data_IF_812117429134
#
_entry.id   IF_812117429134
#
_cell.length_a   1.000
_cell.length_b   1.000
_cell.length_c   1.000
_cell.angle_alpha   90.00
_cell.angle_beta   90.00
_cell.angle_gamma   90.00
#
_symmetry.space_group_name_H-M   'P 1'
#
loop_
_entity.id
_entity.type
_entity.pdbx_description
1 polymer ?
#
# COMPACT_ATOMS: atom_id res chain seq x y z
N UNK A 1 -11.90 22.15 7.64
CA UNK A 1 -11.52 20.51 7.22
C UNK A 1 -11.64 20.20 7.91
N UNK A 2 -12.24 18.31 7.24
CA UNK A 2 -12.87 17.11 7.94
C UNK A 2 -11.62 16.32 8.12
N UNK A 3 -11.83 15.79 9.54
CA UNK A 3 -10.68 14.35 9.71
C UNK A 3 -11.28 13.51 9.46
N UNK A 4 -10.25 13.10 8.53
CA UNK A 4 -10.29 11.86 7.18
C UNK A 4 -9.69 10.97 8.28
N UNK A 5 -8.58 10.11 8.89
CA UNK A 5 -8.13 8.88 9.26
C UNK A 5 -8.07 8.56 10.77
N UNK A 6 -8.16 9.93 11.60
CA UNK A 6 -8.16 9.57 12.82
C UNK A 6 -9.44 10.94 13.18
N UNK A 7 -11.08 10.06 13.59
CA UNK A 7 -11.85 10.75 14.62
C UNK A 7 -11.92 10.63 16.12
N UNK A 8 -10.91 9.40 16.83
CA UNK A 8 -11.16 9.59 18.43
C UNK A 8 -9.59 8.97 17.91
N UNK A 9 -8.83 9.60 19.49
CA UNK A 9 -7.22 9.01 19.97
C UNK A 9 -7.42 7.46 20.18
N UNK A 10 -8.17 6.65 20.19
CA UNK A 10 -8.27 5.32 19.72
C UNK A 10 -8.27 4.49 18.62
N UNK A 11 -7.88 5.92 17.50
CA UNK A 11 -8.09 5.54 15.84
C UNK A 11 -6.62 5.25 15.32
N UNK A 12 -5.96 5.67 16.39
CA UNK A 12 -4.11 5.37 15.98
C UNK A 12 -3.92 3.99 15.09
N UNK A 13 -4.42 3.49 15.63
CA UNK A 13 -3.57 1.64 14.72
C UNK A 13 -4.25 1.56 13.33
N UNK A 14 -4.88 2.41 12.60
CA UNK A 14 -4.91 2.96 11.36
C UNK A 14 -3.83 2.89 10.72
N UNK A 15 -3.12 4.12 11.41
CA UNK A 15 -1.87 4.44 11.02
C UNK A 15 -1.46 2.84 10.22
N UNK A 16 -0.55 2.35 11.23
CA UNK A 16 0.60 1.32 11.08
C UNK A 16 -0.13 -0.14 9.30
N UNK A 17 -1.71 -0.09 9.62
CA UNK A 17 -3.05 -0.73 8.68
C UNK A 17 -2.79 0.00 7.30
N UNK A 18 -2.58 1.42 7.34
CA UNK A 18 -2.63 2.06 6.06
C UNK A 18 -1.41 2.06 5.57
N UNK A 19 -0.38 1.57 6.14
CA UNK A 19 1.14 1.89 6.07
C UNK A 19 1.08 0.38 5.10
N UNK A 20 0.50 -0.41 5.75
CA UNK A 20 1.14 -2.10 5.21
C UNK A 20 0.27 -1.86 4.27
N UNK A 21 -1.12 -1.63 3.95
CA UNK A 21 -2.53 -1.58 2.89
C UNK A 21 -1.46 -1.02 1.98
N UNK A 22 -0.94 0.21 1.68
CA UNK A 22 -0.45 0.49 0.97
C UNK A 22 1.14 0.16 -0.06
N UNK A 23 2.06 -0.27 0.88
CA UNK A 23 2.60 -1.47 0.36
C UNK A 23 2.45 -2.59 -0.29
N UNK A 24 1.52 -3.36 0.37
CA UNK A 24 0.87 -4.30 -0.42
C UNK A 24 0.21 -4.23 -1.78
N UNK A 25 -0.28 -3.07 -1.69
CA UNK A 25 -0.80 -2.58 -3.04
C UNK A 25 -0.22 -2.22 -3.65
N UNK A 26 1.15 -1.45 -3.44
CA UNK A 26 2.74 -0.81 -4.35
C UNK A 26 3.02 -2.15 -4.60
N UNK A 27 3.57 -3.05 -3.74
CA UNK A 27 4.17 -4.86 -4.29
C UNK A 27 3.18 -5.43 -4.93
N UNK A 28 1.76 -4.88 -5.21
CA UNK A 28 0.70 -6.22 -6.10
C UNK A 28 1.55 -7.04 -7.17
N UNK A 29 2.03 -6.23 -8.13
CA UNK A 29 1.94 -7.06 -9.08
C UNK A 29 3.35 -7.77 -9.30
N UNK A 30 4.05 -7.44 -7.98
CA UNK A 30 4.93 -9.00 -7.72
C UNK A 30 4.87 -9.92 -7.07
N UNK A 31 3.59 -9.73 -6.26
CA UNK A 31 2.99 -11.07 -5.50
C UNK A 31 2.22 -11.86 -6.50
N UNK A 32 1.44 -10.53 -6.99
CA UNK A 32 0.47 -11.88 -8.15
C UNK A 32 1.34 -12.70 -9.31
N UNK A 33 2.45 -11.89 -10.04
CA UNK A 33 3.25 -12.53 -10.97
C UNK A 33 3.58 -13.50 -10.60
N UNK A 34 4.57 -13.86 -9.36
CA UNK A 34 5.23 -14.83 -8.69
C UNK A 34 4.32 -15.90 -8.50
N UNK A 35 3.02 -15.76 -7.71
CA UNK A 35 1.94 -16.77 -7.93
C UNK A 35 1.91 -17.14 -9.46
N UNK A 36 1.11 -16.59 -9.82
CA UNK A 36 0.92 -17.07 -11.19
C UNK A 36 1.87 -17.26 -12.13
N UNK A 37 3.09 -17.20 -11.94
CA UNK A 37 4.21 -17.89 -12.60
C UNK A 37 4.36 -19.30 -12.15
N UNK A 38 4.59 -19.44 -11.01
CA UNK A 38 4.80 -20.83 -10.27
C UNK A 38 3.69 -21.72 -10.58
N UNK A 39 1.85 -20.94 -10.38
CA UNK A 39 0.84 -21.64 -10.54
C UNK A 39 1.03 -22.37 -12.37
N UNK A 40 1.34 -21.58 -12.83
CA UNK A 40 1.74 -21.65 -14.61
C UNK A 40 2.51 -23.07 -14.83
N UNK A 41 4.33 -22.77 -13.99
CA UNK A 41 4.88 -24.03 -13.69
C UNK A 41 4.73 -25.16 -13.74
N UNK A 42 3.62 -25.15 -12.76
CA UNK A 42 3.45 -25.98 -12.10
C UNK A 42 2.24 -27.36 -12.76
N UNK A 43 1.33 -26.40 -13.68
CA UNK A 43 0.34 -26.96 -14.54
C UNK A 43 0.98 -27.14 -16.11
N UNK A 44 2.14 -26.13 -15.93
CA UNK A 44 2.12 -26.61 -17.98
C UNK A 44 3.83 -27.19 -17.84
N UNK A 45 4.21 -27.48 -16.84
CA UNK A 45 6.27 -28.24 -16.99
C UNK A 45 6.74 -27.73 -16.78
N UNK A 46 6.98 -25.92 -17.54
CA UNK A 46 7.74 -24.90 -18.34
C UNK A 46 8.10 -23.78 -17.30
N UNK A 47 9.24 -23.84 -17.29
CA UNK A 47 9.68 -22.26 -16.59
C UNK A 47 8.47 -21.21 -17.54
N UNK A 48 8.25 -20.53 -16.08
CA UNK A 48 7.36 -18.79 -16.72
C UNK A 48 8.32 -17.99 -16.68
N UNK A 49 8.86 -17.29 -17.83
CA UNK A 49 9.85 -15.80 -17.65
C UNK A 49 9.16 -15.12 -18.38
N UNK A 50 9.74 -13.63 -18.56
CA UNK A 50 9.00 -12.78 -19.16
C UNK A 50 8.87 -12.85 -20.49
N UNK A 51 9.61 -13.29 -21.23
CA UNK A 51 9.22 -13.63 -22.79
C UNK A 51 8.26 -14.75 -23.42
N UNK A 52 7.44 -15.90 -22.40
CA UNK A 52 6.96 -16.79 -22.44
C UNK A 52 5.51 -17.01 -22.09
N UNK A 53 5.56 -16.03 -20.88
CA UNK A 53 4.19 -16.15 -19.95
C UNK A 53 3.97 -14.76 -19.49
N UNK A 54 2.76 -14.15 -19.46
CA UNK A 54 1.96 -13.13 -18.98
C UNK A 54 2.00 -12.85 -17.57
N UNK A 55 2.46 -13.51 -16.40
CA UNK A 55 2.81 -13.47 -15.44
C UNK A 55 4.28 -12.87 -14.98
N UNK A 56 5.39 -13.46 -16.02
CA UNK A 56 6.33 -13.09 -16.06
C UNK A 56 6.80 -11.62 -16.16
N UNK A 57 5.85 -11.33 -16.64
CA UNK A 57 5.78 -9.27 -17.30
C UNK A 57 4.99 -8.69 -16.08
N UNK A 58 4.18 -8.62 -15.30
CA UNK A 58 3.58 -8.41 -13.85
C UNK A 58 4.95 -7.79 -13.09
N UNK A 59 5.77 -8.15 -13.15
CA UNK A 59 6.82 -7.70 -11.56
C UNK A 59 7.13 -6.18 -12.32
N UNK A 60 7.34 -5.98 -13.76
CA UNK A 60 7.87 -4.90 -14.41
C UNK A 60 6.34 -3.31 -14.24
N UNK A 61 4.88 -3.84 -14.15
CA UNK A 61 4.32 -2.91 -13.47
C UNK A 61 4.71 -2.32 -12.09
N UNK A 62 5.84 -2.77 -11.17
CA UNK A 62 6.51 -2.49 -10.28
C UNK A 62 6.86 -0.67 -10.32
N UNK A 63 7.95 -0.53 -12.03
CA UNK A 63 8.43 0.59 -11.87
C UNK A 63 6.85 1.71 -11.67
N UNK A 64 5.62 1.39 -12.17
CA UNK A 64 4.97 3.10 -12.23
C UNK A 64 3.97 2.40 -10.56
N UNK A 65 3.86 1.17 -9.90
CA UNK A 65 2.93 1.08 -8.94
C UNK A 65 4.05 1.55 -7.61
N UNK A 66 5.27 1.10 -7.61
CA UNK A 66 5.82 1.58 -6.54
C UNK A 66 5.83 3.64 -6.60
N UNK A 67 6.51 4.04 -7.62
CA UNK A 67 6.35 5.57 -7.34
C UNK A 67 5.29 6.28 -7.26
N UNK A 68 4.09 5.28 -7.60
CA UNK A 68 2.56 6.40 -7.30
C UNK A 68 2.36 5.67 -5.52
N UNK A 69 2.37 4.68 -5.21
CA UNK A 69 2.70 4.23 -4.20
C UNK A 69 3.05 4.98 -3.03
N UNK A 70 4.63 5.19 -3.18
CA UNK A 70 5.10 6.35 -2.35
C UNK A 70 4.44 7.76 -2.46
N UNK A 71 4.01 7.98 -3.43
CA UNK A 71 3.18 9.42 -3.61
C UNK A 71 1.97 9.10 -2.35
N UNK A 72 1.34 8.27 -2.96
CA UNK A 72 0.09 7.84 -1.74
C UNK A 72 0.53 7.84 -0.27
N UNK A 73 1.77 6.81 0.16
CA UNK A 73 2.51 7.06 1.44
C UNK A 73 2.52 8.56 1.73
N UNK A 74 3.14 9.52 1.02
CA UNK A 74 3.57 10.54 1.59
C UNK A 74 2.40 11.32 1.88
N UNK A 75 0.94 11.43 0.78
CA UNK A 75 0.15 11.80 1.23
C UNK A 75 -0.94 11.33 2.20
N UNK A 76 -1.00 10.01 2.78
CA UNK A 76 -1.28 9.78 3.60
C UNK A 76 -0.42 10.56 4.89
N UNK A 77 0.51 9.97 5.48
CA UNK A 77 0.98 10.23 6.32
C UNK A 77 0.98 11.94 6.96
N UNK A 78 1.09 12.88 5.44
CA UNK A 78 1.02 14.44 5.88
C UNK A 78 -0.77 14.40 6.50
N UNK A 79 -1.88 13.66 5.71
CA UNK A 79 -3.39 13.51 6.11
C UNK A 79 -3.37 13.45 7.76
N UNK A 80 -2.20 11.69 8.12
CA UNK A 80 -2.71 11.46 9.39
C UNK A 80 -1.68 12.52 10.32
N UNK A 81 -0.78 12.91 10.02
CA UNK A 81 -0.22 14.26 10.59
C UNK A 81 -0.86 15.53 11.30
N UNK A 82 -1.55 16.05 9.96
CA UNK A 82 -2.43 17.02 10.30
C UNK A 82 -3.69 16.31 11.57
N UNK A 83 -4.13 15.23 10.94
CA UNK A 83 -5.35 15.27 12.14
C UNK A 83 -4.48 15.23 13.19
N UNK A 84 -3.57 14.09 13.64
CA UNK A 84 -2.94 13.87 14.85
C UNK A 84 -2.96 15.55 15.63
N UNK A 85 -2.19 16.52 15.11
CA UNK A 85 -2.10 18.13 15.89
C UNK A 85 -3.26 17.94 16.10
N UNK A 86 -4.54 18.20 14.98
CA UNK A 86 -5.66 18.71 14.96
C UNK A 86 -6.64 17.78 16.66
N UNK A 87 -6.24 16.61 16.79
CA UNK A 87 -6.80 15.62 17.82
C UNK A 87 -5.98 16.48 19.31
N UNK A 88 -4.86 16.35 19.57
CA UNK A 88 -4.47 17.33 20.11
C UNK A 88 -4.08 18.52 20.63
N UNK A 89 -4.35 19.29 19.43
CA UNK A 89 -5.50 21.02 20.12
C UNK A 89 -6.41 20.93 20.63
N UNK A 90 -7.44 20.23 20.23
CA UNK A 90 -8.50 20.34 20.95
C UNK A 90 -8.48 19.44 22.07
N UNK A 91 -7.57 18.66 22.37
CA UNK A 91 -7.36 18.06 23.92
C UNK A 91 -6.96 19.47 24.88
N UNK A 92 -6.08 20.14 24.08
CA UNK A 92 -5.74 21.02 25.10
C UNK A 92 -6.88 22.40 25.58
N UNK A 93 -7.53 22.50 24.72
CA UNK A 93 -8.77 23.62 24.92
C UNK A 93 -9.55 23.17 25.84
N UNK A 94 -10.12 22.23 25.90
CA UNK A 94 -11.25 21.52 26.88
C UNK A 94 -10.41 20.75 28.13
N UNK A 95 -9.40 20.99 28.60
CA UNK A 95 -9.03 20.80 30.31
C UNK A 95 -9.00 21.84 30.73
#
# INVERSE_FOLDING_TARGET
MKRLVFKKQKDYWKLPIGIIIIILAALAPLWIGMVGATITEFITGNQCNEGNCFWGVLPWLMMATIPIGAIILVVFLIIALIDFIKIRSNKSVNQ
#
